data_IF_169321739037
#
_entry.id   IF_169321739037
#
_cell.length_a   1.000
_cell.length_b   1.000
_cell.length_c   1.000
_cell.angle_alpha   90.00
_cell.angle_beta   90.00
_cell.angle_gamma   90.00
#
_symmetry.space_group_name_H-M   'P 1'
#
loop_
_entity.id
_entity.type
_entity.pdbx_description
1 polymer ?
#
# COMPACT_ATOMS: atom_id res chain seq x y z
N UNK A 1 -11.07 -2.56 30.74
CA UNK A 1 -9.73 -3.87 30.88
C UNK A 1 -8.80 -3.15 31.30
N UNK A 2 -8.21 -3.53 32.19
CA UNK A 2 -7.21 -3.41 32.98
C UNK A 2 -5.91 -3.61 31.95
N UNK A 3 -4.48 -3.07 32.88
CA UNK A 3 -3.03 -3.10 32.02
C UNK A 3 -3.18 -4.61 31.56
N UNK A 4 -3.40 -5.53 32.78
CA UNK A 4 -3.29 -7.10 33.11
C UNK A 4 -3.55 -7.74 31.97
N UNK A 5 -5.25 -7.29 31.71
CA UNK A 5 -5.40 -7.95 30.89
C UNK A 5 -5.13 -7.33 29.05
N UNK A 6 -4.60 -6.45 28.69
CA UNK A 6 -3.93 -5.68 27.81
C UNK A 6 -2.64 -6.97 27.45
N UNK A 7 -1.73 -7.00 28.34
CA UNK A 7 -0.76 -7.13 28.16
C UNK A 7 -1.11 -9.03 27.47
N UNK A 8 -2.08 -9.62 28.30
CA UNK A 8 -2.17 -11.04 28.19
C UNK A 8 -2.55 -11.12 26.46
N UNK A 9 -3.78 -10.45 26.36
CA UNK A 9 -3.81 -10.28 25.10
C UNK A 9 -2.60 -10.17 23.78
N UNK A 10 -2.08 -8.79 24.13
CA UNK A 10 -0.67 -8.81 23.44
C UNK A 10 0.02 -9.80 23.42
N UNK A 11 0.41 -10.82 24.04
CA UNK A 11 1.52 -11.96 24.56
C UNK A 11 1.14 -13.05 23.42
N UNK A 12 -0.84 -13.53 23.60
CA UNK A 12 -1.13 -14.51 22.93
C UNK A 12 -1.22 -14.08 21.43
N UNK A 13 -1.37 -13.00 20.98
CA UNK A 13 -2.05 -12.32 19.57
C UNK A 13 0.07 -12.79 18.93
N UNK A 14 0.80 -12.27 19.87
CA UNK A 14 2.22 -13.12 19.61
C UNK A 14 2.55 -13.76 19.12
N UNK A 15 2.38 -14.71 19.99
CA UNK A 15 2.44 -16.42 19.68
C UNK A 15 1.30 -16.85 18.41
N UNK A 16 0.41 -16.29 18.28
CA UNK A 16 -0.67 -16.60 17.57
C UNK A 16 -0.06 -16.45 15.99
N UNK A 17 0.58 -14.90 15.95
CA UNK A 17 0.92 -14.30 14.64
C UNK A 17 2.24 -14.23 14.87
N UNK A 18 3.18 -15.52 14.69
CA UNK A 18 4.78 -14.72 14.92
C UNK A 18 5.61 -14.13 14.09
N UNK A 19 4.99 -14.23 12.80
CA UNK A 19 5.42 -13.55 11.52
C UNK A 19 4.49 -12.40 10.97
N UNK A 20 3.34 -12.28 12.08
CA UNK A 20 2.98 -10.54 11.36
C UNK A 20 3.66 -9.07 10.82
N UNK A 21 3.44 -9.02 10.03
CA UNK A 21 4.13 -7.95 9.31
C UNK A 21 2.95 -7.24 8.23
N UNK A 22 3.93 -6.46 7.16
CA UNK A 22 3.32 -5.20 5.99
C UNK A 22 2.44 -6.88 5.74
N UNK A 23 1.35 -6.43 5.00
CA UNK A 23 0.84 -6.86 3.98
C UNK A 23 0.89 -6.56 2.07
N UNK A 24 1.23 -5.44 2.29
CA UNK A 24 1.80 -4.61 1.22
C UNK A 24 2.79 -5.43 1.07
N UNK A 25 3.48 -5.40 -0.62
CA UNK A 25 4.78 -6.02 -1.19
C UNK A 25 5.42 -4.69 -1.54
N UNK A 26 6.45 -4.34 -1.13
CA UNK A 26 7.22 -2.98 -1.48
C UNK A 26 8.97 -3.71 -1.71
N UNK A 27 9.59 -3.06 -2.33
CA UNK A 27 11.36 -2.82 -2.57
C UNK A 27 11.75 -1.98 -2.02
N UNK A 28 10.83 -0.70 -1.95
CA UNK A 28 11.39 0.83 -1.67
C UNK A 28 10.83 1.60 -0.82
N UNK A 29 11.17 2.50 0.45
CA UNK A 29 10.21 3.13 1.25
C UNK A 29 9.30 4.63 0.47
N UNK A 30 9.35 4.40 -0.80
CA UNK A 30 8.55 5.27 -2.15
C UNK A 30 7.85 4.31 -2.28
N UNK A 31 8.35 2.99 -2.85
CA UNK A 31 7.33 1.95 -3.02
C UNK A 31 6.02 1.95 -2.05
N UNK A 32 6.37 1.57 -0.57
CA UNK A 32 5.62 1.71 0.59
C UNK A 32 4.60 2.50 0.72
N UNK A 33 5.74 3.93 0.44
CA UNK A 33 4.61 5.58 0.20
C UNK A 33 3.07 5.15 -0.94
N UNK A 34 3.67 4.52 -1.32
CA UNK A 34 2.60 4.81 -2.86
C UNK A 34 1.87 3.49 -2.29
N UNK A 35 1.91 2.13 -2.18
CA UNK A 35 1.50 1.62 -1.81
C UNK A 35 0.40 1.70 -0.74
N UNK A 36 0.67 2.66 0.50
CA UNK A 36 -0.10 2.87 1.43
C UNK A 36 -1.19 4.21 0.93
N UNK A 37 -0.93 5.05 0.10
CA UNK A 37 -1.61 5.62 -0.09
C UNK A 37 -3.17 5.27 -1.03
N UNK A 38 -2.52 3.65 -1.97
CA UNK A 38 -3.37 3.38 -2.77
C UNK A 38 -4.17 1.98 -1.79
N UNK A 39 -3.94 1.21 -0.21
CA UNK A 39 -4.53 1.03 0.16
C UNK A 39 -5.80 1.66 1.09
N UNK A 40 -5.93 2.92 1.14
CA UNK A 40 -7.43 3.19 1.53
C UNK A 40 -8.92 3.09 0.97
N UNK A 41 -9.18 2.55 1.43
CA UNK A 41 -10.37 1.31 1.25
C UNK A 41 -10.43 0.53 0.21
N UNK A 42 -9.02 -0.53 0.09
CA UNK A 42 -8.83 -1.23 -0.51
C UNK A 42 -8.19 -2.12 -0.05
N UNK A 43 -8.38 -3.43 -0.69
CA UNK A 43 -7.69 -4.36 0.27
C UNK A 43 -6.23 -4.88 0.29
N UNK A 44 -5.09 -5.18 0.49
CA UNK A 44 -3.73 -5.24 0.27
C UNK A 44 -3.66 -5.94 -0.62
N UNK A 45 -4.20 -7.41 -0.98
CA UNK A 45 -4.31 -8.13 -2.13
C UNK A 45 -4.36 -7.27 -3.31
N UNK A 46 -5.55 -6.48 -3.57
CA UNK A 46 -5.77 -5.88 -4.89
C UNK A 46 -4.75 -4.70 -5.15
N UNK A 47 -4.05 -4.02 -3.57
CA UNK A 47 -3.40 -3.50 -4.16
C UNK A 47 -1.67 -3.78 -4.90
N UNK A 48 -1.06 -5.08 -4.41
CA UNK A 48 -0.44 -5.94 -4.75
C UNK A 48 -0.28 -6.36 -6.30
N UNK A 49 -2.13 -6.72 -6.48
CA UNK A 49 -1.90 -6.79 -7.67
C UNK A 49 -1.57 -5.36 -9.04
N UNK A 50 -2.03 -4.63 -8.22
CA UNK A 50 -2.00 -3.40 -9.41
C UNK A 50 -0.13 -2.68 -9.46
N UNK A 51 0.31 -3.04 -7.82
CA UNK A 51 1.56 -2.11 -7.89
C UNK A 51 2.82 -3.49 -8.53
N UNK A 52 2.48 -4.71 -8.25
CA UNK A 52 3.23 -5.68 -9.11
C UNK A 52 3.72 -4.67 -10.83
N UNK A 53 2.33 -4.48 -11.50
CA UNK A 53 2.33 -3.65 -12.66
C UNK A 53 3.08 -2.84 -12.37
N UNK A 54 2.80 -2.11 -11.80
CA UNK A 54 3.29 -0.52 -11.77
C UNK A 54 4.54 -0.26 -11.51
N UNK A 55 4.95 -0.97 -10.52
CA UNK A 55 6.76 -0.34 -10.24
C UNK A 55 7.43 -1.46 -10.81
N UNK A 56 7.04 -2.80 -11.89
CA UNK A 56 7.65 -3.40 -12.56
C UNK A 56 8.53 -2.31 -13.84
N UNK A 57 7.75 -0.99 -13.53
CA UNK A 57 8.12 0.28 -14.59
C UNK A 57 8.73 1.48 -13.80
N UNK A 58 7.77 1.53 -13.34
CA UNK A 58 8.14 3.39 -12.08
C UNK A 58 8.43 3.03 -10.62
N UNK A 59 9.68 2.55 -10.55
CA UNK A 59 9.66 2.16 -9.34
C UNK A 59 10.58 3.38 -8.28
N UNK A 60 10.54 4.74 -8.63
CA UNK A 60 11.29 5.90 -8.52
C UNK A 60 10.61 7.07 -8.68
N UNK A 61 10.17 8.31 -7.59
CA UNK A 61 9.95 9.86 -7.69
C UNK A 61 10.10 10.09 -8.93
N UNK A 62 11.33 10.14 -9.39
CA UNK A 62 11.48 10.55 -11.17
C UNK A 62 10.49 10.06 -11.98
N UNK A 63 10.57 8.44 -11.86
CA UNK A 63 10.03 7.95 -12.78
C UNK A 63 8.19 8.01 -12.96
N UNK A 64 7.84 8.38 -12.11
CA UNK A 64 6.56 9.17 -11.61
C UNK A 64 6.21 10.77 -12.38
N UNK A 65 7.21 11.44 -12.09
CA UNK A 65 7.74 12.55 -12.84
C UNK A 65 7.12 12.41 -14.37
N UNK A 66 7.47 11.19 -15.09
CA UNK A 66 6.81 11.05 -16.83
C UNK A 66 5.94 10.56 -16.62
N UNK A 67 4.85 10.68 -15.51
CA UNK A 67 3.47 10.23 -15.67
C UNK A 67 2.73 11.36 -15.85
N UNK A 68 1.62 11.41 -16.84
CA UNK A 68 0.26 11.73 -16.82
C UNK A 68 -0.53 11.24 -15.53
N UNK A 69 -1.49 12.22 -15.05
CA UNK A 69 -2.59 11.72 -14.35
C UNK A 69 -3.41 10.23 -14.82
N UNK A 70 -3.77 11.03 -15.95
CA UNK A 70 -4.22 9.58 -16.84
C UNK A 70 -3.46 8.50 -17.39
N UNK A 71 -2.61 8.31 -17.51
CA UNK A 71 -1.81 7.32 -17.92
C UNK A 71 -1.77 6.61 -16.12
N UNK A 72 -1.61 7.26 -14.99
CA UNK A 72 -1.12 6.49 -13.35
C UNK A 72 -2.70 5.51 -13.57
N UNK A 73 -3.64 6.66 -13.58
CA UNK A 73 -5.17 6.05 -13.31
C UNK A 73 -5.50 4.46 -13.93
N UNK A 74 -4.90 4.61 -15.74
CA UNK A 74 -4.66 3.25 -16.15
C UNK A 74 -4.26 2.60 -15.22
N UNK A 75 -3.24 2.14 -14.53
CA UNK A 75 -2.68 1.47 -13.60
C UNK A 75 -3.08 0.99 -12.32
N UNK A 76 -4.20 2.25 -11.60
CA UNK A 76 -4.86 1.64 -10.01
C UNK A 76 -6.24 1.82 -10.70
N UNK A 77 -6.98 1.82 -11.81
CA UNK A 77 -8.34 2.14 -11.42
C UNK A 77 -9.10 1.17 -11.15
N UNK A 78 -8.95 -0.18 -11.25
CA UNK A 78 -8.80 -1.47 -10.05
C UNK A 78 -9.10 -0.98 -9.08
N UNK A 79 -8.71 0.09 -8.19
CA UNK A 79 -9.06 0.34 -6.61
C UNK A 79 -9.64 1.63 -6.56
N UNK A 80 -10.58 1.77 -5.64
CA UNK A 80 -11.82 2.56 -5.66
C UNK A 80 -11.33 4.06 -5.41
N UNK A 81 -11.57 4.94 -5.64
CA UNK A 81 -11.18 6.46 -5.34
C UNK A 81 -9.78 6.98 -6.12
N UNK A 82 -9.52 6.14 -7.06
CA UNK A 82 -8.54 5.97 -8.31
C UNK A 82 -7.98 7.41 -8.42
N UNK A 83 -8.98 8.27 -8.88
CA UNK A 83 -8.61 9.63 -9.65
C UNK A 83 -7.69 10.65 -8.89
N UNK A 84 -8.67 10.48 -7.42
CA UNK A 84 -8.06 10.99 -6.27
C UNK A 84 -6.74 11.19 -5.84
N UNK A 85 -6.75 9.44 -6.04
CA UNK A 85 -5.15 8.94 -5.35
C UNK A 85 -4.38 9.31 -6.45
N UNK A 86 -4.26 8.97 -7.98
CA UNK A 86 -3.60 9.53 -9.03
C UNK A 86 -3.10 10.93 -8.88
N UNK A 87 -3.91 11.92 -8.53
CA UNK A 87 -3.89 13.25 -8.15
C UNK A 87 -2.78 13.35 -6.92
N UNK A 88 -2.97 12.75 -6.13
CA UNK A 88 -2.29 12.74 -4.66
C UNK A 88 -0.81 12.36 -4.94
N UNK A 89 -0.40 11.32 -5.76
CA UNK A 89 0.26 10.92 -6.10
C UNK A 89 1.53 11.10 -6.51
N UNK A 90 1.02 12.23 -7.53
CA UNK A 90 1.69 13.07 -8.97
C UNK A 90 1.60 14.32 -8.70
N UNK A 91 1.04 15.06 -7.45
CA UNK A 91 1.07 16.39 -6.87
C UNK A 91 2.53 16.52 -6.03
#
# INVERSE_FOLDING_TARGET
MSKEEVDCILNDLEKAYPKAGCGLNYKSPFELLVSTVLSAQATDKKVNQVTEKLFSKYRTPQDFLELTQGELEQYIKEIGLYHNKARNILS
#
